data_IF_148897092362
#
_entry.id   IF_148897092362
#
_cell.length_a   1.000
_cell.length_b   1.000
_cell.length_c   1.000
_cell.angle_alpha   90.00
_cell.angle_beta   90.00
_cell.angle_gamma   90.00
#
_symmetry.space_group_name_H-M   'P 1'
#
loop_
_entity.id
_entity.type
_entity.pdbx_description
1 polymer ?
2 non-polymer ?
3 water ?
#
# COMPACT_ATOMS: atom_id res chain seq x y z
N UNK A 23 -29.53 5.40 -16.54
CA UNK A 23 -28.14 5.03 -16.31
C UNK A 23 -27.97 4.37 -14.94
N UNK A 24 -27.01 3.46 -14.85
CA UNK A 24 -26.74 2.84 -13.55
C UNK A 24 -25.92 3.82 -12.71
N UNK A 25 -26.34 4.01 -11.47
CA UNK A 25 -25.66 4.92 -10.57
C UNK A 25 -24.44 4.28 -9.94
N UNK A 26 -23.29 4.89 -10.21
CA UNK A 26 -22.01 4.44 -9.68
C UNK A 26 -21.45 5.50 -8.75
N UNK A 27 -21.24 5.16 -7.48
CA UNK A 27 -20.69 6.09 -6.50
C UNK A 27 -19.18 5.88 -6.34
N UNK A 28 -18.43 6.89 -6.74
CA UNK A 28 -16.98 6.95 -6.60
C UNK A 28 -16.68 7.67 -5.30
N UNK A 29 -15.91 7.02 -4.42
CA UNK A 29 -15.77 7.54 -3.08
C UNK A 29 -14.84 8.72 -2.97
N UNK A 30 -13.79 8.82 -3.78
CA UNK A 30 -12.86 9.95 -3.62
C UNK A 30 -12.12 10.20 -4.92
N UNK A 31 -11.44 11.32 -5.09
CA UNK A 31 -10.87 11.61 -6.42
C UNK A 31 -9.64 10.77 -6.73
N UNK A 32 -9.81 9.54 -7.19
CA UNK A 32 -8.65 8.68 -7.36
C UNK A 32 -8.08 8.64 -8.77
N UNK A 33 -8.84 9.02 -9.78
CA UNK A 33 -8.38 8.89 -11.16
C UNK A 33 -9.27 9.61 -12.18
N UNK A 34 -8.76 10.72 -12.72
CA UNK A 34 -9.45 11.51 -13.73
C UNK A 34 -9.84 10.61 -14.91
N UNK A 35 -8.88 9.73 -15.25
CA UNK A 35 -9.21 8.81 -16.34
C UNK A 35 -10.36 7.90 -15.92
N UNK A 36 -10.32 7.47 -14.65
CA UNK A 36 -11.39 6.55 -14.23
C UNK A 36 -12.71 7.32 -14.20
N UNK A 37 -12.70 8.54 -13.67
CA UNK A 37 -13.87 9.40 -13.74
C UNK A 37 -14.41 9.42 -15.17
N UNK A 38 -13.52 9.68 -16.13
CA UNK A 38 -13.97 9.74 -17.52
C UNK A 38 -14.61 8.42 -17.92
N UNK A 39 -13.87 7.32 -17.73
CA UNK A 39 -14.37 6.03 -18.21
C UNK A 39 -15.68 5.64 -17.53
N UNK A 40 -15.85 5.99 -16.27
CA UNK A 40 -17.10 5.67 -15.58
C UNK A 40 -18.24 6.55 -16.11
N UNK A 41 -17.96 7.83 -16.25
CA UNK A 41 -19.00 8.78 -16.67
C UNK A 41 -19.53 8.47 -18.05
N UNK A 42 -18.80 7.74 -18.90
CA UNK A 42 -19.34 7.57 -20.25
C UNK A 42 -20.18 6.31 -20.33
N UNK A 43 -20.13 5.48 -19.28
CA UNK A 43 -20.90 4.25 -19.28
C UNK A 43 -22.01 4.24 -18.24
N UNK A 44 -21.91 5.04 -17.19
CA UNK A 44 -22.89 5.01 -16.11
C UNK A 44 -23.29 6.39 -15.62
N UNK A 45 -24.15 6.41 -14.61
CA UNK A 45 -24.33 7.67 -13.88
C UNK A 45 -23.28 7.75 -12.78
N UNK A 46 -22.23 8.53 -13.05
CA UNK A 46 -21.17 8.67 -12.05
C UNK A 46 -21.55 9.62 -10.93
N UNK A 47 -21.47 9.18 -9.67
CA UNK A 47 -21.71 10.07 -8.54
C UNK A 47 -20.40 10.32 -7.78
N UNK A 48 -20.09 11.58 -7.49
CA UNK A 48 -18.85 11.97 -6.82
C UNK A 48 -19.09 12.27 -5.33
N UNK A 49 -19.02 11.21 -4.55
CA UNK A 49 -19.29 11.22 -3.14
C UNK A 49 -18.58 12.35 -2.42
N UNK A 50 -17.32 12.54 -2.82
CA UNK A 50 -16.45 13.48 -2.12
C UNK A 50 -16.91 14.91 -2.36
N UNK A 51 -17.81 15.12 -3.32
CA UNK A 51 -18.21 16.51 -3.51
C UNK A 51 -19.61 16.75 -2.96
N UNK A 52 -19.99 16.08 -1.88
CA UNK A 52 -21.28 16.38 -1.26
C UNK A 52 -21.06 16.78 0.20
N UNK A 53 -21.52 17.97 0.55
CA UNK A 53 -21.28 18.52 1.88
C UNK A 53 -21.95 17.68 2.96
N UNK A 54 -23.25 17.44 2.77
CA UNK A 54 -24.03 16.61 3.70
C UNK A 54 -24.16 15.19 3.15
N UNK A 55 -23.18 14.35 3.47
CA UNK A 55 -23.10 13.04 2.80
C UNK A 55 -24.26 12.11 3.13
N UNK A 56 -24.61 11.99 4.40
CA UNK A 56 -25.67 11.08 4.84
C UNK A 56 -26.98 11.31 4.11
N UNK A 57 -27.34 12.59 3.95
CA UNK A 57 -28.56 12.99 3.24
C UNK A 57 -28.46 12.63 1.76
N UNK A 58 -27.32 12.97 1.17
CA UNK A 58 -27.02 12.63 -0.21
C UNK A 58 -27.33 11.15 -0.45
N UNK A 59 -26.71 10.36 0.44
CA UNK A 59 -26.87 8.92 0.42
C UNK A 59 -28.38 8.60 0.37
N UNK A 60 -29.06 9.01 1.44
CA UNK A 60 -30.49 8.82 1.55
C UNK A 60 -31.16 9.27 0.26
N UNK A 61 -30.68 10.40 -0.28
CA UNK A 61 -31.33 10.94 -1.46
C UNK A 61 -31.04 10.15 -2.73
N UNK A 62 -29.86 9.54 -2.88
CA UNK A 62 -29.62 8.85 -4.15
C UNK A 62 -29.52 7.34 -4.01
N UNK A 63 -29.93 6.82 -2.84
CA UNK A 63 -29.86 5.40 -2.58
C UNK A 63 -30.56 4.57 -3.64
N UNK A 64 -31.66 5.06 -4.19
CA UNK A 64 -32.47 4.30 -5.11
C UNK A 64 -31.76 4.07 -6.44
N UNK A 65 -30.75 4.89 -6.72
CA UNK A 65 -30.01 4.88 -7.98
C UNK A 65 -28.63 4.22 -7.88
N UNK A 66 -27.99 4.28 -6.72
CA UNK A 66 -26.64 3.77 -6.58
C UNK A 66 -26.60 2.25 -6.50
N UNK A 67 -26.07 1.61 -7.53
CA UNK A 67 -26.03 0.16 -7.61
C UNK A 67 -24.60 -0.38 -7.64
N UNK A 68 -23.63 0.53 -7.63
CA UNK A 68 -22.22 0.19 -7.63
C UNK A 68 -21.42 1.18 -6.79
N UNK A 69 -20.39 0.65 -6.13
CA UNK A 69 -19.45 1.53 -5.46
C UNK A 69 -18.05 1.27 -6.00
N UNK A 70 -17.37 2.36 -6.27
CA UNK A 70 -15.96 2.32 -6.65
C UNK A 70 -15.15 2.97 -5.55
N UNK A 71 -14.26 2.18 -4.95
CA UNK A 71 -13.50 2.67 -3.81
C UNK A 71 -12.01 2.53 -4.10
N UNK A 72 -11.25 2.78 -3.03
CA UNK A 72 -9.81 2.58 -3.15
C UNK A 72 -9.27 2.39 -1.74
N UNK A 73 -7.98 2.63 -1.52
CA UNK A 73 -7.34 2.33 -0.25
C UNK A 73 -7.56 3.41 0.78
N UNK A 74 -8.14 4.52 0.34
CA UNK A 74 -8.51 5.56 1.30
C UNK A 74 -9.98 5.44 1.66
N UNK A 75 -10.82 5.12 0.67
CA UNK A 75 -12.24 5.02 1.03
C UNK A 75 -12.90 3.87 0.29
N UNK A 76 -13.39 2.90 1.05
CA UNK A 76 -13.98 1.71 0.48
C UNK A 76 -15.49 1.66 0.68
N UNK A 77 -15.96 0.62 1.37
CA UNK A 77 -17.37 0.48 1.67
C UNK A 77 -17.54 -0.23 3.02
N UNK A 78 -17.76 0.54 4.08
CA UNK A 78 -17.91 -0.02 5.42
C UNK A 78 -19.38 -0.37 5.68
N UNK A 79 -19.64 -1.02 6.80
CA UNK A 79 -20.95 -1.54 7.16
C UNK A 79 -22.05 -0.50 6.93
N UNK A 80 -21.81 0.63 7.57
CA UNK A 80 -22.66 1.81 7.63
C UNK A 80 -22.91 2.34 6.23
N UNK A 81 -21.85 2.49 5.41
CA UNK A 81 -22.15 2.90 4.04
C UNK A 81 -22.99 1.84 3.34
N UNK A 82 -22.62 0.56 3.48
CA UNK A 82 -23.34 -0.46 2.72
C UNK A 82 -24.82 -0.47 3.09
N UNK A 83 -25.09 -0.28 4.38
CA UNK A 83 -26.44 -0.21 4.89
C UNK A 83 -27.19 1.01 4.35
N UNK A 84 -26.49 2.12 4.10
CA UNK A 84 -27.17 3.30 3.57
C UNK A 84 -27.40 3.17 2.07
N UNK A 85 -26.86 2.11 1.49
CA UNK A 85 -26.90 1.84 0.05
C UNK A 85 -27.60 0.53 -0.25
N UNK A 86 -28.90 0.49 0.05
CA UNK A 86 -29.66 -0.77 0.05
C UNK A 86 -29.87 -1.32 -1.35
N UNK A 87 -29.48 -0.57 -2.39
CA UNK A 87 -29.59 -1.20 -3.72
C UNK A 87 -28.22 -1.63 -4.24
N UNK A 88 -27.21 -1.52 -3.38
CA UNK A 88 -25.84 -1.87 -3.73
C UNK A 88 -25.69 -3.31 -4.20
N UNK A 89 -25.06 -3.49 -5.35
CA UNK A 89 -24.83 -4.78 -5.98
C UNK A 89 -23.36 -5.17 -6.05
N UNK A 90 -22.51 -4.14 -6.19
CA UNK A 90 -21.09 -4.44 -6.30
C UNK A 90 -20.20 -3.29 -5.84
N UNK A 91 -19.13 -3.67 -5.16
CA UNK A 91 -18.03 -2.80 -4.80
C UNK A 91 -16.83 -3.25 -5.63
N UNK A 92 -16.40 -2.36 -6.51
CA UNK A 92 -15.23 -2.60 -7.35
C UNK A 92 -14.13 -1.65 -6.86
N UNK A 93 -13.11 -2.22 -6.23
CA UNK A 93 -12.03 -1.45 -5.65
C UNK A 93 -10.90 -1.18 -6.65
N UNK A 94 -10.58 0.11 -6.71
CA UNK A 94 -9.45 0.67 -7.42
C UNK A 94 -8.19 0.43 -6.59
N UNK A 95 -7.97 -0.81 -6.17
CA UNK A 95 -6.86 -1.23 -5.33
C UNK A 95 -6.81 -2.74 -5.15
N UNK A 96 -5.60 -3.24 -4.83
CA UNK A 96 -5.55 -4.67 -4.50
C UNK A 96 -6.01 -4.87 -3.06
N UNK A 97 -5.54 -4.05 -2.13
CA UNK A 97 -5.91 -4.08 -0.73
C UNK A 97 -7.42 -3.99 -0.57
N UNK A 98 -7.97 -4.65 0.44
CA UNK A 98 -9.43 -4.69 0.57
C UNK A 98 -9.88 -4.30 1.97
N UNK A 99 -8.94 -3.81 2.77
CA UNK A 99 -9.18 -3.56 4.18
C UNK A 99 -10.14 -2.41 4.41
N UNK A 100 -10.51 -1.70 3.36
CA UNK A 100 -11.46 -0.59 3.45
C UNK A 100 -12.84 -1.09 3.02
N UNK A 101 -12.86 -2.40 2.71
CA UNK A 101 -14.16 -2.95 2.36
C UNK A 101 -14.54 -4.00 3.40
N UNK A 102 -15.76 -3.86 3.92
CA UNK A 102 -16.38 -4.80 4.83
C UNK A 102 -16.95 -5.99 4.04
N UNK A 103 -16.10 -7.00 3.90
CA UNK A 103 -16.41 -8.17 3.10
C UNK A 103 -17.55 -9.01 3.66
N UNK A 104 -17.68 -9.08 4.98
CA UNK A 104 -18.70 -9.85 5.66
C UNK A 104 -20.08 -9.23 5.42
N UNK A 105 -20.10 -7.92 5.70
CA UNK A 105 -21.29 -7.13 5.46
C UNK A 105 -21.64 -7.25 3.98
N UNK A 106 -20.57 -7.30 3.17
CA UNK A 106 -20.86 -7.35 1.73
C UNK A 106 -21.60 -8.65 1.44
N UNK A 107 -21.12 -9.76 2.03
CA UNK A 107 -21.78 -11.03 1.73
C UNK A 107 -23.19 -11.06 2.30
N UNK A 108 -23.37 -10.55 3.52
CA UNK A 108 -24.73 -10.57 4.06
C UNK A 108 -25.70 -9.79 3.17
N UNK A 109 -25.26 -8.71 2.53
CA UNK A 109 -26.22 -7.94 1.74
C UNK A 109 -26.19 -8.30 0.26
N UNK A 110 -25.52 -9.37 -0.13
CA UNK A 110 -25.50 -9.81 -1.52
C UNK A 110 -24.55 -9.07 -2.42
N UNK A 111 -23.54 -8.39 -1.86
CA UNK A 111 -22.75 -7.51 -2.72
C UNK A 111 -21.49 -8.17 -3.27
N UNK A 112 -21.27 -8.10 -4.58
CA UNK A 112 -19.99 -8.59 -5.06
C UNK A 112 -18.87 -7.62 -4.64
N UNK A 113 -17.64 -8.10 -4.62
CA UNK A 113 -16.45 -7.29 -4.43
C UNK A 113 -15.35 -7.74 -5.40
N UNK A 114 -14.77 -6.78 -6.10
CA UNK A 114 -13.64 -7.04 -6.97
C UNK A 114 -12.48 -6.11 -6.59
N UNK A 115 -11.28 -6.40 -7.05
CA UNK A 115 -10.10 -5.59 -6.74
C UNK A 115 -9.16 -5.57 -7.94
N UNK A 116 -7.93 -5.09 -7.76
CA UNK A 116 -7.01 -5.03 -8.90
C UNK A 116 -5.67 -5.66 -8.57
N UNK A 117 -5.59 -6.98 -8.57
CA UNK A 117 -4.36 -7.67 -8.18
C UNK A 117 -3.44 -7.74 -9.40
N UNK A 118 -2.16 -8.02 -9.17
CA UNK A 118 -1.13 -8.20 -10.16
C UNK A 118 -0.79 -6.98 -11.00
N UNK A 119 -1.77 -6.27 -11.55
CA UNK A 119 -1.42 -5.24 -12.53
C UNK A 119 -0.66 -4.07 -11.91
N UNK A 120 -0.56 -4.02 -10.59
CA UNK A 120 0.24 -2.95 -9.99
C UNK A 120 1.52 -3.51 -9.36
N UNK A 121 1.70 -4.82 -9.45
CA UNK A 121 2.79 -5.49 -8.74
C UNK A 121 4.14 -4.88 -9.04
N UNK A 122 4.38 -4.72 -10.33
CA UNK A 122 5.67 -4.24 -10.80
C UNK A 122 6.06 -2.93 -10.12
N UNK A 123 5.14 -1.97 -10.20
CA UNK A 123 5.39 -0.62 -9.70
C UNK A 123 5.57 -0.59 -8.19
N UNK A 124 4.75 -1.31 -7.42
CA UNK A 124 4.97 -1.24 -5.97
C UNK A 124 6.30 -1.88 -5.60
N UNK A 125 6.71 -2.94 -6.31
CA UNK A 125 7.99 -3.54 -5.95
C UNK A 125 9.15 -2.67 -6.42
N UNK A 126 9.01 -2.01 -7.57
CA UNK A 126 10.03 -1.04 -7.98
C UNK A 126 10.16 0.03 -6.90
N UNK A 127 9.01 0.51 -6.37
CA UNK A 127 9.08 1.52 -5.32
C UNK A 127 9.86 1.03 -4.10
N UNK A 128 9.67 -0.25 -3.75
CA UNK A 128 10.36 -0.75 -2.56
C UNK A 128 11.86 -0.73 -2.81
N UNK A 129 12.28 -1.07 -4.02
CA UNK A 129 13.70 -1.05 -4.31
C UNK A 129 14.19 0.38 -4.37
N UNK A 130 13.35 1.27 -4.90
CA UNK A 130 13.71 2.68 -4.98
C UNK A 130 13.91 3.24 -3.57
N UNK A 131 13.03 2.81 -2.66
CA UNK A 131 13.13 3.28 -1.27
C UNK A 131 14.39 2.75 -0.60
N UNK A 132 14.76 1.50 -0.92
CA UNK A 132 15.91 0.91 -0.24
C UNK A 132 17.16 1.71 -0.56
N UNK A 133 17.32 1.92 -1.87
CA UNK A 133 18.43 2.68 -2.41
C UNK A 133 18.38 4.11 -1.90
N UNK A 134 17.18 4.72 -1.96
CA UNK A 134 17.11 6.12 -1.54
C UNK A 134 17.50 6.26 -0.08
N UNK A 135 17.18 5.30 0.77
CA UNK A 135 17.57 5.36 2.18
C UNK A 135 19.02 4.94 2.40
N UNK A 136 19.43 3.77 1.92
CA UNK A 136 20.82 3.35 2.14
C UNK A 136 21.85 4.26 1.51
N UNK A 137 21.55 4.84 0.34
CA UNK A 137 22.51 5.68 -0.37
C UNK A 137 22.18 7.15 -0.18
N UNK A 138 21.24 7.43 0.71
CA UNK A 138 20.88 8.79 1.06
C UNK A 138 20.68 9.66 -0.17
N UNK A 139 20.05 9.03 -1.17
CA UNK A 139 19.89 9.74 -2.43
C UNK A 139 19.15 11.06 -2.27
N UNK A 140 18.21 11.07 -1.32
CA UNK A 140 17.41 12.28 -1.14
C UNK A 140 18.23 13.32 -0.39
N UNK A 141 19.00 12.86 0.59
CA UNK A 141 19.82 13.83 1.33
C UNK A 141 20.94 14.37 0.45
N UNK A 142 21.42 13.56 -0.50
CA UNK A 142 22.50 13.99 -1.37
C UNK A 142 22.08 15.12 -2.30
N UNK A 143 20.90 14.99 -2.87
CA UNK A 143 20.33 15.94 -3.81
C UNK A 143 20.03 17.27 -3.13
N UNK A 144 19.67 17.24 -1.86
CA UNK A 144 19.44 18.44 -1.07
C UNK A 144 20.77 19.13 -0.76
N UNK A 145 21.74 18.32 -0.33
CA UNK A 145 23.10 18.80 -0.10
C UNK A 145 23.58 19.57 -1.32
N UNK A 146 23.47 18.93 -2.48
CA UNK A 146 23.91 19.61 -3.70
C UNK A 146 23.16 20.92 -3.90
N UNK A 147 21.83 20.84 -3.91
CA UNK A 147 21.00 22.00 -4.22
C UNK A 147 21.26 23.15 -3.26
N UNK A 148 21.80 22.91 -2.05
CA UNK A 148 21.99 24.16 -1.29
C UNK A 148 23.44 24.64 -1.35
N UNK A 149 24.20 24.24 -2.37
CA UNK A 149 25.57 24.69 -2.55
C UNK A 149 26.58 24.10 -1.61
N UNK A 150 26.23 23.06 -0.86
CA UNK A 150 27.19 22.53 0.12
C UNK A 150 28.34 21.73 -0.48
N UNK A 151 28.20 21.29 -1.72
CA UNK A 151 29.27 20.52 -2.36
C UNK A 151 30.55 21.33 -2.46
N UNK A 152 30.44 22.64 -2.55
CA UNK A 152 31.61 23.52 -2.68
C UNK A 152 32.51 23.45 -1.46
N UNK A 153 31.94 23.03 -0.34
CA UNK A 153 32.75 23.04 0.88
C UNK A 153 33.29 21.67 1.26
N UNK A 154 32.85 20.63 0.56
CA UNK A 154 33.36 19.31 0.86
C UNK A 154 32.48 18.22 0.27
N UNK A 155 32.85 17.00 0.62
CA UNK A 155 32.24 15.74 0.22
C UNK A 155 31.02 15.38 1.05
N UNK A 156 30.02 14.77 0.42
CA UNK A 156 28.96 14.17 1.20
C UNK A 156 29.56 13.03 2.02
N UNK A 157 28.92 12.66 3.11
CA UNK A 157 29.39 11.54 3.91
C UNK A 157 29.23 10.21 3.18
N UNK A 158 29.91 9.21 3.69
CA UNK A 158 29.90 7.83 3.25
C UNK A 158 28.54 7.22 3.56
N UNK A 159 28.01 6.34 2.72
CA UNK A 159 26.73 5.71 3.08
C UNK A 159 26.84 4.19 3.17
N UNK A 160 25.75 3.45 2.91
CA UNK A 160 25.69 2.02 3.13
C UNK A 160 25.48 1.23 1.85
N UNK A 161 26.25 0.15 1.65
CA UNK A 161 26.10 -0.65 0.44
C UNK A 161 24.81 -1.47 0.45
N UNK A 162 24.01 -1.43 -0.61
CA UNK A 162 22.85 -2.29 -0.73
C UNK A 162 23.20 -3.71 -1.18
N UNK A 163 23.90 -3.86 -2.28
CA UNK A 163 24.23 -5.19 -2.80
C UNK A 163 24.81 -6.12 -1.73
N UNK A 164 24.26 -7.34 -1.67
CA UNK A 164 24.73 -8.34 -0.74
C UNK A 164 24.08 -8.34 0.63
N UNK A 165 23.40 -7.27 1.02
CA UNK A 165 22.68 -7.18 2.27
C UNK A 165 21.55 -8.20 2.40
N UNK A 166 21.25 -8.55 3.64
CA UNK A 166 20.15 -9.43 3.98
C UNK A 166 18.80 -8.72 3.93
N UNK A 167 17.98 -9.20 3.00
CA UNK A 167 16.64 -8.68 2.76
C UNK A 167 15.62 -9.69 3.29
N UNK A 168 14.86 -9.22 4.28
CA UNK A 168 13.76 -9.96 4.85
C UNK A 168 12.42 -9.44 4.37
N UNK A 169 11.53 -10.35 4.02
CA UNK A 169 10.25 -9.85 3.49
C UNK A 169 9.09 -10.42 4.27
N UNK A 170 8.24 -9.55 4.81
CA UNK A 170 7.04 -10.05 5.48
C UNK A 170 5.90 -10.17 4.49
N UNK A 171 5.56 -11.41 4.13
CA UNK A 171 4.51 -11.64 3.14
C UNK A 171 5.12 -11.72 1.75
N UNK A 172 5.48 -12.95 1.40
CA UNK A 172 6.12 -13.28 0.13
C UNK A 172 5.05 -13.58 -0.91
N UNK A 173 4.21 -12.58 -1.17
CA UNK A 173 3.10 -12.76 -2.09
C UNK A 173 3.44 -12.20 -3.46
N UNK A 174 2.40 -11.71 -4.14
CA UNK A 174 2.64 -11.14 -5.46
C UNK A 174 3.69 -10.04 -5.39
N UNK A 175 3.50 -9.08 -4.49
CA UNK A 175 4.44 -7.95 -4.41
C UNK A 175 5.71 -8.35 -3.68
N UNK A 176 5.59 -9.12 -2.59
CA UNK A 176 6.76 -9.63 -1.91
C UNK A 176 7.64 -10.47 -2.80
N UNK A 177 7.06 -11.35 -3.63
CA UNK A 177 7.93 -12.11 -4.51
C UNK A 177 8.66 -11.22 -5.52
N UNK A 178 7.93 -10.26 -6.08
CA UNK A 178 8.44 -9.30 -7.04
C UNK A 178 9.62 -8.53 -6.46
N UNK A 179 9.50 -8.12 -5.19
CA UNK A 179 10.60 -7.47 -4.48
C UNK A 179 11.80 -8.40 -4.33
N UNK A 180 11.55 -9.59 -3.80
CA UNK A 180 12.57 -10.62 -3.65
C UNK A 180 13.32 -10.84 -4.95
N UNK A 181 12.60 -11.02 -6.06
CA UNK A 181 13.37 -11.29 -7.29
C UNK A 181 14.19 -10.09 -7.72
N UNK A 182 13.69 -8.88 -7.49
CA UNK A 182 14.53 -7.73 -7.85
C UNK A 182 15.80 -7.71 -7.01
N UNK A 183 15.62 -7.81 -5.70
CA UNK A 183 16.72 -7.85 -4.74
C UNK A 183 17.75 -8.93 -5.05
N UNK A 184 17.33 -10.09 -5.56
CA UNK A 184 18.31 -11.14 -5.87
C UNK A 184 19.36 -10.63 -6.85
N UNK A 185 18.91 -9.83 -7.83
CA UNK A 185 19.82 -9.32 -8.84
C UNK A 185 20.86 -8.38 -8.26
N UNK A 186 20.69 -7.95 -7.02
CA UNK A 186 21.69 -7.18 -6.31
C UNK A 186 22.46 -8.09 -5.33
N UNK A 187 22.36 -9.40 -5.56
CA UNK A 187 23.12 -10.32 -4.74
C UNK A 187 22.68 -10.37 -3.30
N UNK A 188 21.42 -10.01 -3.07
CA UNK A 188 20.96 -10.02 -1.68
C UNK A 188 20.49 -11.41 -1.29
N UNK A 189 20.98 -11.91 -0.16
CA UNK A 189 20.37 -13.11 0.42
C UNK A 189 18.92 -12.79 0.79
N UNK A 190 17.95 -13.61 0.43
CA UNK A 190 16.55 -13.34 0.71
C UNK A 190 15.99 -14.20 1.84
N UNK A 191 15.28 -13.55 2.75
CA UNK A 191 14.63 -14.23 3.85
C UNK A 191 13.17 -13.77 3.91
N UNK A 192 12.31 -14.64 4.46
CA UNK A 192 10.91 -14.23 4.53
C UNK A 192 10.14 -14.95 5.62
N UNK A 193 9.07 -14.27 6.01
CA UNK A 193 8.07 -14.79 6.90
C UNK A 193 6.69 -14.68 6.23
N UNK A 194 6.04 -15.81 6.16
CA UNK A 194 4.66 -15.98 5.73
C UNK A 194 4.01 -16.99 6.65
N UNK A 195 2.69 -17.11 6.64
CA UNK A 195 2.13 -18.05 7.63
C UNK A 195 2.55 -19.47 7.25
N UNK A 196 2.80 -19.64 5.96
CA UNK A 196 3.22 -20.83 5.26
C UNK A 196 4.39 -20.58 4.30
N UNK A 197 5.29 -21.56 4.18
CA UNK A 197 6.45 -21.55 3.30
C UNK A 197 6.07 -21.83 1.85
N UNK A 198 6.48 -20.95 0.93
CA UNK A 198 6.25 -21.14 -0.49
C UNK A 198 7.14 -22.26 -1.01
N UNK A 199 6.58 -23.33 -1.55
CA UNK A 199 7.45 -24.46 -1.92
C UNK A 199 8.34 -24.08 -3.09
N UNK A 200 9.43 -24.83 -3.23
CA UNK A 200 10.34 -24.68 -4.35
C UNK A 200 11.01 -23.30 -4.33
N UNK A 201 10.97 -22.60 -3.20
CA UNK A 201 11.76 -21.37 -3.16
C UNK A 201 12.98 -21.60 -2.26
N UNK A 202 14.14 -21.11 -2.66
CA UNK A 202 15.34 -21.30 -1.84
C UNK A 202 15.63 -20.10 -0.94
N UNK A 203 14.60 -19.28 -0.68
CA UNK A 203 14.72 -18.19 0.28
C UNK A 203 14.68 -18.75 1.69
N UNK A 204 15.16 -18.01 2.69
CA UNK A 204 15.09 -18.59 4.03
C UNK A 204 13.75 -18.31 4.69
N UNK A 205 12.98 -19.35 4.97
CA UNK A 205 11.75 -19.18 5.72
C UNK A 205 12.04 -19.05 7.21
N UNK A 206 11.39 -18.08 7.84
CA UNK A 206 11.41 -17.92 9.28
C UNK A 206 9.95 -17.92 9.77
N UNK A 207 9.72 -18.53 10.92
CA UNK A 207 8.36 -18.71 11.43
C UNK A 207 7.89 -17.57 12.30
N UNK A 208 8.68 -16.49 12.35
CA UNK A 208 8.17 -15.36 13.15
C UNK A 208 8.79 -14.06 12.67
N UNK A 209 7.99 -13.01 12.69
CA UNK A 209 8.49 -11.72 12.22
C UNK A 209 9.68 -11.28 13.04
N UNK A 210 9.65 -11.56 14.35
CA UNK A 210 10.77 -11.13 15.17
C UNK A 210 12.06 -11.82 14.77
N UNK A 211 12.06 -13.15 14.63
CA UNK A 211 13.26 -13.84 14.17
C UNK A 211 13.71 -13.33 12.79
N UNK A 212 12.74 -13.03 11.92
CA UNK A 212 13.09 -12.49 10.61
C UNK A 212 13.88 -11.18 10.73
N UNK A 213 13.39 -10.28 11.57
CA UNK A 213 13.98 -8.96 11.76
C UNK A 213 15.39 -9.07 12.34
N UNK A 214 15.61 -10.03 13.22
CA UNK A 214 16.96 -10.25 13.75
C UNK A 214 17.92 -10.69 12.66
N UNK A 215 17.43 -11.25 11.56
CA UNK A 215 18.26 -11.84 10.51
C UNK A 215 18.22 -11.03 9.22
N UNK A 216 17.88 -9.76 9.37
CA UNK A 216 17.71 -8.88 8.23
C UNK A 216 18.42 -7.55 8.44
N UNK A 217 19.08 -7.10 7.37
CA UNK A 217 19.58 -5.73 7.34
C UNK A 217 18.44 -4.81 6.89
N UNK A 218 17.59 -5.35 6.02
CA UNK A 218 16.46 -4.63 5.47
C UNK A 218 15.17 -5.43 5.55
N UNK A 219 14.12 -4.83 6.10
CA UNK A 219 12.86 -5.53 6.36
C UNK A 219 11.70 -4.85 5.62
N UNK A 220 11.11 -5.57 4.67
CA UNK A 220 10.06 -5.09 3.79
C UNK A 220 8.70 -5.64 4.20
N UNK A 221 7.72 -4.76 4.40
CA UNK A 221 6.36 -5.13 4.73
C UNK A 221 5.49 -5.22 3.48
N UNK A 222 5.06 -6.42 3.13
CA UNK A 222 4.30 -6.71 1.92
C UNK A 222 3.11 -7.64 2.16
N UNK A 223 2.53 -7.64 3.35
CA UNK A 223 1.36 -8.46 3.69
C UNK A 223 0.11 -7.59 3.72
N UNK A 224 -1.07 -8.18 3.63
CA UNK A 224 -2.32 -7.39 3.63
C UNK A 224 -2.59 -6.83 5.02
N UNK A 225 -3.50 -5.87 5.14
CA UNK A 225 -3.85 -5.41 6.49
C UNK A 225 -5.17 -6.07 6.93
N UNK A 226 -5.10 -6.68 8.10
CA UNK A 226 -6.11 -7.32 8.89
C UNK A 226 -5.90 -7.02 10.38
N UNK A 227 -6.85 -7.35 11.25
CA UNK A 227 -6.56 -7.14 12.68
C UNK A 227 -5.40 -8.03 13.11
N UNK A 228 -5.14 -9.11 12.38
CA UNK A 228 -4.06 -10.02 12.71
C UNK A 228 -2.70 -9.48 12.28
N UNK A 229 -2.63 -8.50 11.36
CA UNK A 229 -1.29 -7.99 11.02
C UNK A 229 -1.12 -6.54 11.45
N UNK A 230 -2.14 -6.01 12.13
CA UNK A 230 -2.09 -4.66 12.66
C UNK A 230 -0.95 -4.51 13.64
N UNK A 231 -0.10 -3.50 13.44
CA UNK A 231 1.04 -3.34 14.31
C UNK A 231 1.89 -4.61 14.35
N UNK A 232 1.90 -5.38 13.26
CA UNK A 232 2.86 -6.48 13.17
C UNK A 232 4.28 -5.95 13.28
N UNK A 233 4.50 -4.69 12.89
CA UNK A 233 5.81 -4.12 13.24
C UNK A 233 5.71 -3.44 14.60
N UNK A 234 6.15 -4.10 15.68
CA UNK A 234 6.03 -3.46 16.99
C UNK A 234 7.39 -3.13 17.56
N UNK A 235 7.45 -2.64 18.79
CA UNK A 235 8.72 -2.28 19.42
C UNK A 235 9.67 -3.46 19.49
N UNK A 236 9.12 -4.65 19.69
CA UNK A 236 9.97 -5.84 19.78
C UNK A 236 10.68 -6.07 18.45
N UNK A 237 9.90 -6.04 17.37
CA UNK A 237 10.44 -6.20 16.03
C UNK A 237 11.43 -5.08 15.72
N UNK A 238 11.02 -3.87 16.09
CA UNK A 238 11.87 -2.71 15.89
C UNK A 238 13.17 -2.87 16.66
N UNK A 239 13.08 -3.37 17.89
CA UNK A 239 14.28 -3.69 18.67
C UNK A 239 15.11 -4.74 17.92
N UNK A 240 14.43 -5.72 17.32
CA UNK A 240 15.16 -6.79 16.65
C UNK A 240 15.86 -6.24 15.40
N UNK A 241 15.18 -5.37 14.67
CA UNK A 241 15.78 -4.75 13.50
C UNK A 241 17.02 -3.95 13.87
N UNK A 242 16.95 -3.08 14.87
CA UNK A 242 18.06 -2.37 15.44
C UNK A 242 18.55 -1.08 14.84
N UNK A 243 19.60 -0.52 15.46
CA UNK A 243 20.21 0.73 15.03
C UNK A 243 20.89 0.65 13.67
N UNK A 244 21.18 -0.53 13.12
CA UNK A 244 21.73 -0.50 11.75
C UNK A 244 20.66 -0.96 10.75
N UNK A 245 19.50 -1.36 11.25
CA UNK A 245 18.47 -1.99 10.45
C UNK A 245 17.55 -1.03 9.76
N UNK A 246 17.06 -1.39 8.57
CA UNK A 246 16.22 -0.48 7.80
C UNK A 246 14.85 -1.06 7.47
N UNK A 247 13.78 -0.37 7.87
CA UNK A 247 12.39 -0.74 7.61
C UNK A 247 11.84 -0.13 6.32
N UNK A 248 11.28 -1.02 5.49
CA UNK A 248 10.65 -0.58 4.25
C UNK A 248 9.17 -0.93 4.36
N UNK A 249 8.32 0.10 4.43
CA UNK A 249 6.91 -0.22 4.53
C UNK A 249 6.16 0.19 3.27
N UNK A 250 5.76 -0.82 2.49
CA UNK A 250 4.96 -0.54 1.30
C UNK A 250 3.59 -1.21 1.39
N UNK A 251 3.27 -1.69 2.59
CA UNK A 251 1.99 -2.32 2.84
C UNK A 251 0.91 -1.32 3.21
N UNK A 252 0.69 -1.18 4.51
CA UNK A 252 -0.30 -0.32 5.11
C UNK A 252 0.26 0.32 6.38
N UNK A 253 -0.06 1.58 6.59
CA UNK A 253 0.33 2.33 7.78
C UNK A 253 0.11 1.60 9.09
N UNK A 254 -1.09 1.13 9.37
CA UNK A 254 -1.35 0.49 10.66
C UNK A 254 -0.59 -0.82 10.86
N UNK A 255 0.16 -1.29 9.87
CA UNK A 255 1.03 -2.45 10.06
C UNK A 255 2.12 -2.13 11.07
N UNK A 256 2.36 -0.85 11.27
CA UNK A 256 3.38 -0.41 12.20
C UNK A 256 2.74 0.40 13.32
N UNK A 257 3.24 0.20 14.51
CA UNK A 257 3.03 1.04 15.67
C UNK A 257 3.77 2.35 15.49
N UNK A 258 3.25 3.22 14.63
CA UNK A 258 3.86 4.46 14.20
C UNK A 258 4.56 5.20 15.33
N UNK A 259 3.91 5.45 16.46
CA UNK A 259 4.60 6.17 17.54
C UNK A 259 5.88 5.46 17.96
N UNK A 260 5.90 4.14 17.96
CA UNK A 260 7.17 3.49 18.30
C UNK A 260 8.13 3.56 17.13
N UNK A 261 7.60 3.63 15.90
CA UNK A 261 8.52 3.79 14.78
C UNK A 261 9.17 5.18 14.83
N UNK A 262 8.33 6.18 15.08
CA UNK A 262 8.87 7.55 15.09
C UNK A 262 9.94 7.70 16.13
N UNK A 263 9.66 7.14 17.31
CA UNK A 263 10.58 7.31 18.42
C UNK A 263 11.89 6.57 18.19
N UNK A 264 11.86 5.38 17.58
CA UNK A 264 13.12 4.66 17.37
C UNK A 264 14.01 5.38 16.36
N UNK A 265 13.38 6.09 15.43
CA UNK A 265 14.10 6.86 14.42
C UNK A 265 14.64 8.16 15.00
N UNK A 266 13.88 8.83 15.86
CA UNK A 266 14.32 10.07 16.47
C UNK A 266 15.54 9.86 17.37
N UNK A 267 15.55 8.73 18.07
CA UNK A 267 16.58 8.36 19.03
C UNK A 267 17.72 7.59 18.40
N UNK A 268 17.60 7.23 17.13
CA UNK A 268 18.63 6.40 16.56
C UNK A 268 18.55 4.94 16.94
N UNK A 269 17.43 4.40 17.40
CA UNK A 269 17.41 2.96 17.75
C UNK A 269 17.09 2.06 16.57
N UNK A 270 16.63 2.65 15.48
CA UNK A 270 16.41 1.97 14.22
C UNK A 270 17.26 2.65 13.17
N UNK A 271 17.99 1.91 12.36
CA UNK A 271 18.85 2.49 11.35
C UNK A 271 18.20 3.46 10.41
N UNK A 272 17.01 3.16 9.89
CA UNK A 272 16.39 4.11 8.97
C UNK A 272 15.08 3.60 8.43
N UNK A 273 14.48 4.33 7.49
CA UNK A 273 13.18 3.83 7.02
C UNK A 273 12.77 4.55 5.73
N UNK A 274 12.13 3.79 4.86
CA UNK A 274 11.51 4.27 3.62
C UNK A 274 10.04 3.88 3.74
N UNK A 275 9.22 4.92 3.76
CA UNK A 275 7.80 4.77 4.03
C UNK A 275 6.93 5.35 2.93
N UNK A 276 6.02 4.56 2.41
CA UNK A 276 5.03 4.89 1.40
C UNK A 276 3.65 5.06 2.02
N UNK A 277 3.48 4.61 3.26
CA UNK A 277 2.16 4.59 3.90
C UNK A 277 2.28 4.89 5.39
N UNK A 278 1.28 5.57 5.95
CA UNK A 278 1.36 5.99 7.34
C UNK A 278 0.06 5.65 8.07
N UNK A 279 0.15 5.47 9.38
CA UNK A 279 -1.01 5.00 10.15
C UNK A 279 -2.22 5.91 9.95
N UNK A 280 -2.01 7.21 9.78
CA UNK A 280 -3.14 8.10 9.62
C UNK A 280 -2.94 9.04 8.43
N UNK A 281 -2.79 8.48 7.23
CA UNK A 281 -2.53 9.32 6.07
C UNK A 281 -3.73 10.20 5.73
N UNK A 282 -3.50 11.35 5.13
CA UNK A 282 -2.14 11.77 4.76
C UNK A 282 -1.42 12.42 5.91
N UNK A 283 -1.85 12.16 7.15
CA UNK A 283 -1.06 12.78 8.22
C UNK A 283 0.21 11.98 8.43
N UNK A 284 1.32 12.71 8.41
CA UNK A 284 2.64 12.16 8.69
C UNK A 284 3.24 12.88 9.88
N UNK A 285 3.59 12.13 10.91
CA UNK A 285 4.20 12.72 12.10
C UNK A 285 5.35 13.65 11.71
N UNK A 286 5.18 14.92 12.01
CA UNK A 286 6.11 15.97 11.63
C UNK A 286 7.49 15.77 12.21
N UNK A 287 7.60 15.05 13.33
CA UNK A 287 8.91 14.76 13.88
C UNK A 287 9.77 14.00 12.86
N UNK A 288 9.14 13.28 11.93
CA UNK A 288 9.87 12.59 10.89
C UNK A 288 10.51 13.59 9.93
N UNK A 289 9.97 14.80 9.90
CA UNK A 289 10.35 15.73 8.83
C UNK A 289 11.80 16.18 8.94
N UNK A 290 12.38 16.09 10.12
CA UNK A 290 13.76 16.54 10.31
C UNK A 290 14.73 15.38 10.24
N UNK A 291 14.22 14.15 10.05
CA UNK A 291 15.16 13.02 10.06
C UNK A 291 15.82 12.83 8.71
N UNK A 292 17.13 12.59 8.69
CA UNK A 292 17.77 12.33 7.40
C UNK A 292 17.90 10.84 7.14
N UNK A 293 17.54 9.98 8.09
CA UNK A 293 17.61 8.53 7.89
C UNK A 293 16.24 7.94 7.60
N UNK A 294 15.37 8.74 6.98
CA UNK A 294 14.09 8.30 6.48
C UNK A 294 13.78 8.93 5.13
N UNK A 295 12.93 8.25 4.36
CA UNK A 295 12.34 8.71 3.12
C UNK A 295 10.82 8.51 3.20
N UNK A 296 10.11 9.58 2.87
CA UNK A 296 8.67 9.63 3.03
C UNK A 296 7.96 9.98 1.75
N UNK A 297 7.07 9.09 1.31
CA UNK A 297 6.32 9.25 0.08
C UNK A 297 4.82 9.20 0.34
N UNK A 298 4.02 9.99 -0.34
CA UNK A 298 2.57 9.99 -0.09
C UNK A 298 1.81 8.86 -0.76
N UNK A 299 2.05 7.63 -0.36
CA UNK A 299 1.35 6.47 -0.89
C UNK A 299 1.35 6.42 -2.41
N UNK A 300 2.52 6.23 -3.02
CA UNK A 300 2.54 6.27 -4.49
C UNK A 300 2.91 4.96 -5.13
N UNK A 301 2.91 3.87 -4.36
CA UNK A 301 3.29 2.55 -4.81
C UNK A 301 2.85 2.18 -6.20
N UNK A 302 1.62 2.54 -6.55
CA UNK A 302 1.03 2.21 -7.84
C UNK A 302 0.86 3.40 -8.76
N UNK A 303 1.34 4.56 -8.32
CA UNK A 303 1.10 5.85 -8.89
C UNK A 303 1.76 6.25 -10.19
N UNK A 304 1.70 5.38 -11.19
CA UNK A 304 2.25 5.75 -12.50
C UNK A 304 1.13 5.83 -13.54
N UNK A 305 1.34 6.64 -14.57
CA UNK A 305 0.38 6.76 -15.66
C UNK A 305 0.02 5.39 -16.24
N UNK A 306 1.06 4.60 -16.48
CA UNK A 306 0.91 3.29 -17.09
C UNK A 306 0.05 2.38 -16.23
N UNK A 307 0.33 2.34 -14.93
CA UNK A 307 -0.36 1.35 -14.11
C UNK A 307 -1.75 1.82 -13.74
N UNK A 308 -1.92 3.12 -13.48
CA UNK A 308 -3.25 3.56 -13.05
C UNK A 308 -4.22 3.40 -14.21
N UNK A 309 -3.70 3.50 -15.43
CA UNK A 309 -4.56 3.26 -16.58
C UNK A 309 -5.16 1.85 -16.57
N UNK A 310 -4.29 0.85 -16.47
CA UNK A 310 -4.69 -0.55 -16.49
C UNK A 310 -5.59 -0.86 -15.32
N UNK A 311 -5.29 -0.25 -14.17
CA UNK A 311 -6.12 -0.49 -12.99
C UNK A 311 -7.55 0.02 -13.23
N UNK A 312 -7.62 1.15 -13.92
CA UNK A 312 -8.89 1.81 -14.17
C UNK A 312 -9.70 1.00 -15.17
N UNK A 313 -9.01 0.42 -16.16
CA UNK A 313 -9.71 -0.38 -17.15
C UNK A 313 -10.24 -1.67 -16.52
N UNK A 314 -9.50 -2.18 -15.53
CA UNK A 314 -9.89 -3.36 -14.76
C UNK A 314 -11.14 -3.11 -13.92
N UNK A 315 -11.22 -1.95 -13.29
CA UNK A 315 -12.39 -1.64 -12.48
C UNK A 315 -13.63 -1.58 -13.38
N UNK A 316 -13.50 -0.87 -14.49
CA UNK A 316 -14.50 -0.75 -15.54
C UNK A 316 -14.97 -2.12 -16.03
N UNK A 317 -14.02 -2.96 -16.39
CA UNK A 317 -14.18 -4.33 -16.84
C UNK A 317 -15.03 -5.13 -15.87
N UNK A 318 -14.69 -5.03 -14.57
CA UNK A 318 -15.47 -5.73 -13.57
C UNK A 318 -16.87 -5.14 -13.50
N UNK A 319 -16.96 -3.80 -13.50
CA UNK A 319 -18.31 -3.25 -13.51
C UNK A 319 -19.06 -3.69 -14.77
N UNK A 320 -18.39 -3.70 -15.92
CA UNK A 320 -19.19 -4.05 -17.10
C UNK A 320 -19.51 -5.54 -17.12
N UNK A 321 -18.73 -6.33 -16.39
CA UNK A 321 -19.05 -7.77 -16.40
C UNK A 321 -20.26 -8.01 -15.49
N UNK A 322 -20.18 -7.39 -14.31
CA UNK A 322 -21.29 -7.49 -13.37
C UNK A 322 -22.63 -7.07 -13.98
N UNK A 323 -22.66 -5.86 -14.54
CA UNK A 323 -23.94 -5.35 -15.04
C UNK A 323 -24.38 -6.04 -16.31
N UNK A 324 -23.60 -7.00 -16.81
CA UNK A 324 -24.09 -7.68 -18.02
C UNK A 324 -24.15 -9.19 -17.82
N UNK A 325 -24.23 -9.63 -16.57
CA UNK A 325 -24.40 -11.01 -16.22
C UNK A 325 -23.25 -11.94 -16.52
N UNK A 326 -22.05 -11.43 -16.78
CA UNK A 326 -20.89 -12.27 -17.08
C UNK A 326 -20.06 -12.60 -15.86
N UNK A 327 -19.15 -13.57 -15.95
CA UNK A 327 -18.28 -13.80 -14.78
C UNK A 327 -17.46 -12.56 -14.46
N UNK A 328 -17.31 -12.20 -13.18
CA UNK A 328 -16.46 -11.03 -12.95
C UNK A 328 -15.01 -11.36 -13.28
N UNK A 329 -14.22 -10.31 -13.45
CA UNK A 329 -12.81 -10.46 -13.81
C UNK A 329 -11.95 -10.81 -12.60
N UNK A 330 -12.01 -9.99 -11.55
CA UNK A 330 -11.14 -10.18 -10.37
C UNK A 330 -11.98 -10.14 -9.10
N UNK A 331 -12.89 -11.10 -8.97
CA UNK A 331 -13.79 -11.07 -7.83
C UNK A 331 -13.09 -11.59 -6.58
N UNK A 332 -13.52 -11.04 -5.46
CA UNK A 332 -13.00 -11.45 -4.16
C UNK A 332 -14.17 -11.97 -3.33
N UNK A 333 -15.29 -11.26 -3.45
CA UNK A 333 -16.53 -11.68 -2.84
C UNK A 333 -17.54 -11.92 -3.96
X LIG B 1 -0.83 -11.01 -1.78
X LIG B 1 -1.96 -11.44 -1.13
X LIG B 1 -0.44 -11.56 -2.96
X LIG B 1 0.25 -11.24 -0.86
X LIG B 1 0.14 -11.14 0.44
X LIG B 1 1.04 -11.94 1.28
X LIG B 1 1.04 -11.70 2.60
X LIG B 1 1.14 -13.44 1.18
X LIG B 1 2.49 -13.72 0.89
X LIG B 1 0.67 -13.98 2.53
X LIG B 1 1.31 -15.23 2.95
X LIG B 1 1.08 -12.87 3.41
X LIG B 1 0.18 -12.84 4.56
X LIG B 1 -1.14 -12.80 4.59
X LIG B 1 -1.57 -12.78 5.79
X LIG B 1 -0.54 -12.80 6.59
X LIG B 1 -0.35 -12.79 7.97
X LIG B 1 -1.29 -12.77 8.90
X LIG B 1 0.89 -12.82 8.40
X LIG B 1 1.91 -12.86 7.60
X LIG B 1 1.76 -12.88 6.29
X LIG B 1 0.56 -12.84 5.78
X LIG B 1 -1.12 -9.50 -2.04
X LIG B 1 -0.26 -8.41 -2.74
X LIG B 1 -0.83 -8.08 -3.95
X LIG B 1 1.12 -8.77 -2.83
X LIG B 1 -0.49 -7.20 -1.90
X LIG B 1 -0.05 -7.03 -0.61
X LIG B 1 -0.52 -5.81 0.08
X LIG B 1 0.19 -4.73 -0.38
X LIG B 1 -1.97 -5.37 -0.06
X LIG B 1 -2.91 -6.12 0.69
X LIG B 1 -1.83 -3.92 0.36
X LIG B 1 -2.18 -3.70 1.63
X LIG B 1 -0.37 -3.58 0.03
X LIG B 1 -0.23 -2.63 -1.11
X LIG B 1 0.36 -1.38 -0.95
X LIG B 1 0.44 -0.52 -2.03
X LIG B 1 1.05 0.86 -2.07
X LIG B 1 0.65 1.59 -2.96
X LIG B 1 2.13 1.00 -1.40
X LIG B 1 -0.12 -0.95 -3.26
X LIG B 1 -0.70 -2.19 -3.40
X LIG B 1 -0.73 -2.97 -2.31
X LIG B 1 0.68 -16.37 3.91
X LIG B 1 -0.61 -16.67 3.39
X LIG B 1 1.45 -17.58 3.85
X LIG B 1 0.83 -16.00 5.36
#
# INVERSE_FOLDING_TARGET
MGSSHHHHHHSSGLVPRGSHMEAIGVLMMCPMSTYLEQELDKRFKLFRYWTQPAQRDFLALQAESIRAVVGNSNAGADAELIDALPKLEIVSSFSVGLDKVDLIKCEEKGVRVTNTPDVLTDDVADLAIGLILAVLRRICECDKYVRRGAWKFGDFKLTTKFSGKRVGIIGLGRIGLAVAERAEAFDCPISYFSRSKKPNTNYTYYGSVVELASNSDILVVACPLTPETTHIINREVIDALGPKGVLINIGRGPHVDEPELVSALVEGRLGGAGLDVFEREPEVPEKLFGLENVVLLPHVGSGTVETRKVMADLVVGNLEAHFSGKPLLTPVV
NAP PA O1A O2A O5B C5B C4B O4B C3B O3B C2B O2B C1B N9A C8A N7A C5A C6A N6A N1A C2A N3A C4A O3 PN O1N O2N O5D C5D C4D O4D C3D O3D C2D O2D C1D N1N C2N C3N C7N O7N N7N C4N C5N C6N P2B O1X O2X O3X
#
